data_IF_042636722447
#
_entry.id   IF_042636722447
#
_cell.length_a   1.000
_cell.length_b   1.000
_cell.length_c   1.000
_cell.angle_alpha   90.00
_cell.angle_beta   90.00
_cell.angle_gamma   90.00
#
_symmetry.space_group_name_H-M   'P 1'
#
loop_
_entity.id
_entity.type
_entity.pdbx_description
1 polymer ?
#
# COMPACT_ATOMS: atom_id res chain seq x y z
N UNK A 1 12.03 44.63 -36.55
CA UNK A 1 11.19 43.71 -36.56
C UNK A 1 10.02 43.29 -37.02
N UNK A 2 9.93 42.02 -38.13
CA UNK A 2 8.47 41.95 -38.53
C UNK A 2 7.80 41.31 -37.80
N UNK A 3 6.13 41.70 -38.27
CA UNK A 3 5.32 41.02 -37.11
C UNK A 3 5.51 39.39 -36.82
N UNK A 4 5.92 38.89 -37.87
CA UNK A 4 5.85 37.52 -38.40
C UNK A 4 6.75 36.80 -36.83
N UNK A 5 8.09 37.79 -36.16
CA UNK A 5 8.99 37.20 -35.52
C UNK A 5 8.22 37.75 -34.27
N UNK A 6 7.29 38.30 -34.08
CA UNK A 6 6.72 38.63 -32.71
C UNK A 6 5.66 37.86 -32.12
N UNK A 7 4.71 37.17 -33.27
CA UNK A 7 3.76 36.29 -33.51
C UNK A 7 4.32 34.75 -33.09
N UNK A 8 5.53 34.62 -33.58
CA UNK A 8 6.21 33.09 -33.72
C UNK A 8 6.66 33.03 -31.96
N UNK A 9 7.27 34.41 -31.23
CA UNK A 9 7.71 34.52 -29.93
C UNK A 9 6.21 34.32 -29.21
N UNK A 10 5.55 34.98 -29.39
CA UNK A 10 4.34 34.87 -28.65
C UNK A 10 3.74 33.50 -28.59
N UNK A 11 3.69 32.86 -29.39
CA UNK A 11 2.95 31.62 -29.50
C UNK A 11 3.73 30.41 -28.82
N UNK A 12 5.06 30.41 -29.25
CA UNK A 12 5.94 29.80 -28.49
C UNK A 12 5.61 30.02 -26.39
N UNK A 13 5.80 31.26 -26.03
CA UNK A 13 5.94 32.07 -24.77
C UNK A 13 4.44 31.20 -24.13
N UNK A 14 2.81 31.12 -25.29
CA UNK A 14 1.81 30.61 -24.53
C UNK A 14 1.93 29.26 -24.43
N UNK A 15 2.76 28.14 -25.41
CA UNK A 15 2.91 27.06 -25.66
C UNK A 15 3.82 26.54 -24.81
N UNK A 16 5.04 26.96 -24.15
CA UNK A 16 5.95 27.08 -23.00
C UNK A 16 5.49 27.19 -21.94
N UNK A 17 4.89 28.48 -21.40
CA UNK A 17 4.02 28.70 -20.62
C UNK A 17 2.91 27.82 -19.97
N UNK A 18 1.87 27.65 -20.65
CA UNK A 18 1.04 26.26 -20.68
C UNK A 18 2.00 24.77 -20.58
N UNK A 19 2.66 24.19 -20.61
CA UNK A 19 3.75 23.05 -20.43
C UNK A 19 3.82 23.31 -19.11
N UNK A 20 4.42 24.56 -18.61
CA UNK A 20 4.95 24.81 -17.32
C UNK A 20 3.75 24.36 -16.53
N UNK A 21 2.99 25.25 -16.40
CA UNK A 21 1.63 25.23 -15.78
C UNK A 21 0.79 24.11 -15.78
N UNK A 22 1.17 23.32 -16.30
CA UNK A 22 0.67 21.99 -16.73
C UNK A 22 0.21 21.00 -15.30
N UNK A 23 1.49 20.81 -14.79
CA UNK A 23 1.05 20.14 -13.49
C UNK A 23 0.73 20.64 -12.42
N UNK A 24 0.73 21.97 -12.38
CA UNK A 24 -0.06 22.94 -11.60
C UNK A 24 -1.59 22.73 -11.70
N UNK A 25 -1.67 22.98 -13.01
CA UNK A 25 -3.12 22.94 -13.47
C UNK A 25 -4.40 21.56 -13.29
N UNK A 26 -3.31 20.65 -12.40
CA UNK A 26 -4.03 19.33 -12.38
C UNK A 26 -4.66 19.30 -11.56
N UNK A 27 -6.00 19.07 -11.27
CA UNK A 27 -7.05 18.98 -10.76
C UNK A 27 -6.50 18.19 -9.67
N UNK A 28 -6.57 18.41 -8.00
CA UNK A 28 -6.36 17.68 -6.61
C UNK A 28 -7.23 16.21 -6.91
N UNK A 29 -8.16 15.95 -7.29
CA UNK A 29 -9.49 15.19 -8.07
C UNK A 29 -8.53 13.83 -8.60
N UNK A 30 -7.67 14.14 -9.74
CA UNK A 30 -6.94 13.40 -10.58
C UNK A 30 -5.88 12.98 -9.53
N UNK A 31 -5.15 13.29 -8.64
CA UNK A 31 -4.13 12.57 -8.01
C UNK A 31 -4.57 11.80 -6.88
N UNK A 32 -5.64 11.87 -6.32
CA UNK A 32 -6.67 11.70 -5.48
C UNK A 32 -7.47 9.91 -5.81
N UNK A 33 -7.79 9.84 -6.90
CA UNK A 33 -8.23 8.64 -7.86
C UNK A 33 -6.58 8.02 -8.33
N UNK A 34 -5.63 8.54 -8.67
CA UNK A 34 -4.42 7.75 -8.75
C UNK A 34 -3.54 7.21 -7.93
N UNK A 35 -3.83 7.83 -6.21
CA UNK A 35 -3.39 7.10 -4.96
C UNK A 35 -4.02 6.04 -4.82
N UNK A 36 -5.74 6.41 -4.83
CA UNK A 36 -6.85 4.90 -4.73
C UNK A 36 -6.36 4.29 -5.40
N UNK A 37 -5.99 4.12 -6.70
CA UNK A 37 -6.12 2.75 -7.63
C UNK A 37 -4.30 1.96 -7.43
N UNK A 38 -3.64 2.95 -6.84
CA UNK A 38 -2.49 2.02 -6.57
C UNK A 38 -2.24 1.46 -5.78
N UNK A 39 -3.18 2.25 -4.72
CA UNK A 39 -3.59 1.77 -2.81
C UNK A 39 -3.99 0.25 -2.91
N UNK A 40 -5.33 0.24 -3.94
CA UNK A 40 -6.21 -1.16 -4.32
C UNK A 40 -5.23 -2.20 -5.10
N UNK A 41 -4.47 -1.88 -5.46
CA UNK A 41 -3.37 -2.52 -6.49
C UNK A 41 -2.33 -3.59 -5.41
N UNK A 42 -2.43 -2.53 -4.54
CA UNK A 42 -1.00 -2.99 -3.59
C UNK A 42 -1.68 -3.97 -2.45
N UNK A 43 -3.02 -3.65 -2.28
CA UNK A 43 -3.48 -4.48 -1.67
C UNK A 43 -4.03 -5.70 -1.82
N UNK A 44 -4.44 -5.59 -3.27
CA UNK A 44 -4.70 -6.60 -3.95
C UNK A 44 -3.66 -7.84 -4.03
N UNK A 45 -2.51 -7.34 -3.98
CA UNK A 45 -1.20 -7.98 -4.61
C UNK A 45 -1.08 -8.75 -3.27
N UNK A 46 -1.05 -7.94 -2.04
CA UNK A 46 -0.77 -8.17 -0.46
C UNK A 46 -1.58 -9.56 -0.33
N UNK A 47 -2.57 -9.47 -0.53
CA UNK A 47 -3.77 -10.56 -0.15
C UNK A 47 -4.08 -11.81 -0.76
N UNK A 48 -3.19 -11.82 -2.13
CA UNK A 48 -3.27 -12.88 -2.85
C UNK A 48 -2.02 -13.61 -2.55
N UNK A 49 -0.76 -12.68 -1.87
CA UNK A 49 0.27 -13.41 -1.74
C UNK A 49 -0.12 -14.03 -0.07
N UNK A 50 -1.03 -13.53 0.74
CA UNK A 50 -1.27 -14.01 2.02
C UNK A 50 -1.39 -15.47 2.23
N UNK A 51 -0.96 -15.93 2.78
CA UNK A 51 -0.72 -17.70 3.11
C UNK A 51 -2.49 -17.70 3.51
N UNK A 52 -3.27 -19.48 3.19
CA UNK A 52 -4.42 -19.14 3.53
C UNK A 52 -4.45 -19.49 5.08
N UNK A 53 -5.37 -18.72 5.76
CA UNK A 53 -5.55 -18.81 7.29
C UNK A 53 -5.37 -20.20 7.45
N UNK A 54 -4.59 -20.31 8.83
CA UNK A 54 -4.62 -22.13 9.23
C UNK A 54 -6.22 -22.39 9.58
N UNK A 55 -6.12 -23.50 8.65
CA UNK A 55 -7.41 -24.08 9.20
C UNK A 55 -7.66 -24.57 10.82
N UNK A 56 -8.68 -24.56 11.18
CA UNK A 56 -8.77 -25.22 12.80
C UNK A 56 -8.09 -26.28 12.43
N UNK A 57 -6.89 -26.40 13.44
CA UNK A 57 -6.47 -28.16 13.27
C UNK A 57 -7.49 -29.03 14.35
N UNK A 58 -8.34 -30.13 14.73
CA UNK A 58 -9.39 -30.78 15.41
C UNK A 58 -8.18 -31.42 15.98
N UNK A 59 -6.59 -31.20 16.19
CA UNK A 59 -5.87 -31.34 16.92
C UNK A 59 -6.53 -31.20 19.01
N UNK A 60 -5.57 -31.81 20.13
CA UNK A 60 -6.09 -31.34 21.11
C UNK A 60 -5.22 -30.04 21.64
N UNK A 61 -6.37 -29.26 21.87
CA UNK A 61 -5.56 -28.06 22.25
C UNK A 61 -5.49 -28.02 23.42
N UNK A 62 -3.94 -27.83 23.85
CA UNK A 62 -3.18 -27.36 25.16
C UNK A 62 -3.53 -26.19 25.26
N UNK A 63 -3.04 -25.22 26.72
CA UNK A 63 -3.06 -24.53 27.28
C UNK A 63 -2.19 -24.02 28.26
N UNK A 64 -1.15 -22.80 27.86
CA UNK A 64 -0.42 -22.49 28.81
C UNK A 64 -0.47 -22.00 30.30
N UNK A 65 0.17 -23.20 31.37
CA UNK A 65 -0.58 -23.48 32.37
C UNK A 65 -0.28 -21.60 33.26
N UNK A 66 0.98 -20.79 32.78
CA UNK A 66 1.46 -19.68 33.20
C UNK A 66 0.09 -18.57 32.58
N UNK A 67 -0.39 -18.16 31.34
CA UNK A 67 -0.97 -17.20 31.00
C UNK A 67 -2.74 -17.53 30.52
N UNK A 68 -2.75 -18.78 30.78
CA UNK A 68 -4.01 -19.54 29.65
C UNK A 68 -4.30 -19.74 28.09
N UNK A 69 -2.78 -18.56 27.17
CA UNK A 69 -2.90 -18.58 25.54
C UNK A 69 -3.09 -20.52 25.22
N UNK A 70 -3.70 -20.22 24.29
CA UNK A 70 -3.55 -21.78 23.45
C UNK A 70 -2.28 -21.80 22.97
N UNK A 71 -1.62 -23.17 22.96
CA UNK A 71 -0.24 -23.24 22.92
C UNK A 71 -0.34 -24.80 22.05
N UNK A 72 0.10 -24.82 20.87
CA UNK A 72 0.14 -25.74 19.79
C UNK A 72 0.91 -27.39 20.28
N UNK A 73 0.61 -28.57 19.94
CA UNK A 73 1.69 -29.51 20.56
C UNK A 73 2.92 -29.58 20.05
N UNK A 74 3.75 -28.55 19.13
CA UNK A 74 5.01 -28.56 18.54
C UNK A 74 5.47 -27.27 19.46
N UNK A 75 4.74 -26.85 20.16
CA UNK A 75 5.57 -25.42 20.48
C UNK A 75 6.42 -25.36 21.76
N UNK A 76 7.67 -25.22 21.85
CA UNK A 76 8.54 -25.50 23.11
C UNK A 76 8.32 -24.35 24.07
N UNK A 77 7.72 -23.00 23.64
CA UNK A 77 8.05 -21.94 24.63
C UNK A 77 6.49 -21.53 24.12
N UNK A 78 5.93 -20.62 25.04
CA UNK A 78 4.41 -20.03 24.87
C UNK A 78 4.85 -18.66 24.37
N UNK A 79 4.40 -18.28 23.20
CA UNK A 79 4.10 -16.97 22.36
C UNK A 79 3.77 -15.76 23.16
N UNK A 80 3.43 -16.32 24.10
CA UNK A 80 2.34 -15.43 25.08
C UNK A 80 3.14 -14.53 26.13
N UNK A 81 3.57 -15.39 27.05
CA UNK A 81 4.55 -15.47 28.07
C UNK A 81 6.03 -15.58 27.82
N UNK A 82 6.32 -16.40 26.96
CA UNK A 82 7.82 -17.40 27.03
C UNK A 82 8.48 -17.79 27.89
N UNK A 83 7.51 -18.16 28.72
CA UNK A 83 7.60 -19.64 29.88
C UNK A 83 7.65 -20.74 28.60
N UNK A 84 8.94 -21.75 28.94
CA UNK A 84 8.93 -23.02 28.13
C UNK A 84 7.80 -24.07 28.71
N UNK A 85 7.35 -24.87 27.66
CA UNK A 85 6.49 -25.13 27.55
C UNK A 85 6.81 -26.91 28.25
N UNK A 86 6.54 -27.54 28.82
CA UNK A 86 6.85 -29.37 29.09
C UNK A 86 5.84 -30.04 28.72
#
# INVERSE_FOLDING_TARGET
MSVGSLLVGAALALMVGAYLARPFRRPEADLDRAIEQWVAQTYATLQSARPPAPTPSEGPVNFCPQCGRRVGPDDRFCAGCGTPLR
#
